data_IF_895723390733
#
_entry.id   IF_895723390733
#
_cell.length_a   1.000
_cell.length_b   1.000
_cell.length_c   1.000
_cell.angle_alpha   90.00
_cell.angle_beta   90.00
_cell.angle_gamma   90.00
#
_symmetry.space_group_name_H-M   'P 1'
#
loop_
_entity.id
_entity.type
_entity.pdbx_description
1 polymer ?
#
# COMPACT_ATOMS: atom_id res chain seq x y z
N UNK A 1 -12.47 -1.38 13.36
CA UNK A 1 -11.54 -1.81 14.93
C UNK A 1 -11.83 -0.36 16.00
N UNK A 2 -11.74 -0.90 17.45
CA UNK A 2 -11.92 -0.03 17.87
C UNK A 2 -10.67 1.02 18.45
N UNK A 3 -11.50 1.97 19.18
CA UNK A 3 -10.56 3.44 19.30
C UNK A 3 -9.28 3.04 19.97
N UNK A 4 -9.47 1.92 20.96
CA UNK A 4 -7.98 1.64 22.11
C UNK A 4 -7.08 1.17 20.73
N UNK A 5 -7.45 -0.20 19.76
CA UNK A 5 -6.76 -0.52 19.23
C UNK A 5 -6.15 0.41 17.90
N UNK A 6 -6.86 1.26 17.56
CA UNK A 6 -6.92 2.47 16.50
C UNK A 6 -5.54 3.66 17.08
N UNK A 7 -5.48 3.81 18.24
CA UNK A 7 -4.41 4.58 19.16
C UNK A 7 -3.34 3.74 19.14
N UNK A 8 -2.87 2.34 19.43
CA UNK A 8 -1.57 2.09 19.65
C UNK A 8 -1.26 1.59 18.17
N UNK A 9 -2.10 1.69 17.15
CA UNK A 9 -1.66 1.31 15.84
C UNK A 9 -1.09 2.85 15.13
N UNK A 10 -1.33 3.85 15.66
CA UNK A 10 -1.02 5.26 15.48
C UNK A 10 0.78 5.16 15.48
N UNK A 11 1.51 4.97 15.85
CA UNK A 11 3.08 4.97 15.75
C UNK A 11 3.30 4.38 14.55
N UNK A 12 3.00 2.67 14.41
CA UNK A 12 3.58 2.01 13.59
C UNK A 12 2.78 2.40 12.03
N UNK A 13 1.81 2.59 12.16
CA UNK A 13 1.25 4.07 11.00
C UNK A 13 2.23 5.24 10.46
N UNK A 14 2.20 6.03 11.70
CA UNK A 14 3.50 6.82 11.25
C UNK A 14 4.68 6.50 10.49
N UNK A 15 5.16 5.35 11.63
CA UNK A 15 6.51 4.25 10.95
C UNK A 15 6.55 3.49 9.42
N UNK A 16 5.44 3.92 8.61
CA UNK A 16 5.31 2.41 8.05
C UNK A 16 5.10 1.00 7.47
N UNK A 17 4.66 0.79 9.08
CA UNK A 17 5.27 -0.40 9.54
C UNK A 17 3.41 -1.23 10.09
N UNK A 18 2.65 -0.67 9.42
CA UNK A 18 1.10 -1.87 9.49
C UNK A 18 1.09 -2.67 8.20
N UNK A 19 0.79 -3.72 8.82
CA UNK A 19 0.15 -4.59 7.61
C UNK A 19 -1.23 -4.25 6.93
N UNK A 20 -1.02 -4.69 5.39
CA UNK A 20 -2.18 -4.23 4.68
C UNK A 20 -3.75 -4.28 5.16
N UNK A 21 -4.00 -5.56 6.12
CA UNK A 21 -5.14 -5.61 6.44
C UNK A 21 -5.54 -4.29 7.71
N UNK A 22 -4.57 -4.28 8.46
CA UNK A 22 -4.62 -3.47 9.59
C UNK A 22 -5.10 -2.30 9.18
N UNK A 23 -4.16 -1.74 8.16
CA UNK A 23 -4.28 -0.46 7.21
C UNK A 23 -5.68 0.15 7.20
N UNK A 24 -6.64 -0.58 6.49
CA UNK A 24 -7.77 -0.49 6.25
C UNK A 24 -8.32 -0.32 6.74
N UNK A 25 -8.31 -0.97 8.04
CA UNK A 25 -9.55 -0.89 9.02
C UNK A 25 -9.04 0.57 10.15
N UNK A 26 -7.73 0.60 9.85
CA UNK A 26 -7.66 1.86 10.06
C UNK A 26 -7.41 3.19 9.82
N UNK A 27 -7.69 3.21 8.34
CA UNK A 27 -8.05 4.24 7.58
C UNK A 27 -9.77 4.64 7.77
N UNK A 28 -10.53 3.21 7.76
CA UNK A 28 -11.98 3.42 8.05
C UNK A 28 -12.54 3.77 9.29
N UNK A 29 -11.50 3.61 10.36
CA UNK A 29 -11.83 4.04 11.58
C UNK A 29 -11.41 5.49 12.21
N UNK A 30 -10.56 6.23 10.87
CA UNK A 30 -10.34 7.52 11.25
C UNK A 30 -10.88 8.20 10.51
N UNK A 31 -11.43 7.96 9.86
CA UNK A 31 -12.59 8.46 8.49
C UNK A 31 -14.04 9.06 9.49
N UNK A 32 -14.29 7.37 10.37
CA UNK A 32 -15.32 7.71 11.36
C UNK A 32 -15.59 8.44 12.40
N UNK A 33 -13.93 8.45 13.32
CA UNK A 33 -13.52 8.72 14.63
C UNK A 33 -12.55 9.98 14.68
N UNK A 34 -13.79 11.36 14.85
CA UNK A 34 -12.43 12.65 15.21
C UNK A 34 -11.55 12.51 16.29
N UNK A 35 -12.00 11.91 16.88
CA UNK A 35 -11.16 11.99 18.72
C UNK A 35 -9.92 10.95 17.82
N UNK A 36 -9.40 9.91 17.54
CA UNK A 36 -8.69 9.05 17.13
C UNK A 36 -7.62 9.73 15.75
N UNK A 37 -8.41 10.85 14.98
CA UNK A 37 -8.00 11.35 14.09
C UNK A 37 -7.10 12.85 14.73
N UNK A 38 -7.40 13.34 15.85
CA UNK A 38 -7.11 14.55 16.59
C UNK A 38 -5.52 14.08 17.05
N UNK A 39 -5.84 12.87 17.38
CA UNK A 39 -4.66 11.90 18.43
C UNK A 39 -3.52 11.86 17.63
N UNK A 40 -4.34 11.19 16.05
CA UNK A 40 -3.07 11.05 14.96
C UNK A 40 -1.92 12.06 14.65
N UNK A 41 -3.25 13.38 14.93
CA UNK A 41 -2.09 14.70 14.12
C UNK A 41 -1.46 15.23 15.09
N UNK A 42 -1.99 15.04 16.55
CA UNK A 42 -0.97 15.25 17.64
C UNK A 42 0.64 14.82 17.53
N UNK A 43 0.18 13.25 17.17
CA UNK A 43 1.42 12.28 17.58
C UNK A 43 2.57 12.71 16.11
N UNK A 44 1.86 12.79 14.82
CA UNK A 44 2.18 13.26 13.62
C UNK A 44 3.17 14.62 13.69
N UNK A 45 2.34 16.05 14.50
CA UNK A 45 2.98 16.83 14.78
C UNK A 45 4.07 16.78 16.00
N UNK A 46 4.38 16.24 16.92
CA UNK A 46 5.45 15.43 17.65
C UNK A 46 6.74 15.07 16.67
N UNK A 47 6.08 14.07 16.12
CA UNK A 47 7.15 13.43 15.49
C UNK A 47 7.75 14.34 14.23
N UNK A 48 7.30 14.98 13.60
CA UNK A 48 7.79 15.69 12.41
C UNK A 48 8.18 17.11 13.21
N UNK A 49 7.71 17.81 14.23
CA UNK A 49 8.41 18.54 15.36
C UNK A 49 9.93 18.14 15.39
N UNK A 50 10.26 16.86 16.19
CA UNK A 50 11.40 16.56 16.96
C UNK A 50 12.46 16.45 15.37
N UNK A 51 11.91 16.22 14.29
CA UNK A 51 12.46 16.08 13.22
C UNK A 51 13.26 17.01 12.33
N UNK A 52 12.26 18.13 13.03
CA UNK A 52 12.60 19.63 12.22
C UNK A 52 14.13 20.04 13.06
N UNK A 53 14.33 19.51 14.56
CA UNK A 53 15.58 20.14 15.56
C UNK A 53 16.05 19.31 15.61
N UNK A 54 16.75 18.06 14.92
CA UNK A 54 17.85 17.29 14.41
C UNK A 54 18.27 17.89 12.92
N UNK A 55 17.35 18.13 12.01
CA UNK A 55 17.65 17.89 10.91
C UNK A 55 18.79 19.89 10.57
N UNK A 56 18.13 20.60 10.84
CA UNK A 56 18.78 21.65 10.95
C UNK A 56 19.60 22.61 9.44
N UNK A 57 18.47 22.12 8.41
CA UNK A 57 18.40 22.40 6.87
C UNK A 57 17.48 22.82 6.10
N UNK A 58 17.52 23.71 5.03
CA UNK A 58 16.51 24.20 4.53
C UNK A 58 15.63 22.85 3.45
N UNK A 59 14.19 22.97 3.78
CA UNK A 59 13.49 22.25 3.44
C UNK A 59 12.59 21.75 2.05
N UNK A 60 13.66 21.14 1.02
CA UNK A 60 13.31 21.03 -0.12
C UNK A 60 12.65 19.05 0.00
N UNK A 61 12.02 18.87 1.00
CA UNK A 61 11.16 17.87 1.33
C UNK A 61 10.23 17.33 -0.12
N UNK A 62 9.23 18.11 -0.11
CA UNK A 62 7.94 17.97 -1.68
C UNK A 62 8.61 17.37 -2.72
N UNK A 63 10.10 17.50 -3.28
CA UNK A 63 10.44 16.91 -4.18
C UNK A 63 11.00 15.19 -3.62
N UNK A 64 11.67 15.11 -2.70
CA UNK A 64 12.45 13.96 -2.60
C UNK A 64 10.85 12.81 -2.07
N UNK A 65 10.19 13.42 -1.20
CA UNK A 65 8.78 12.51 -0.96
C UNK A 65 7.85 11.79 -2.76
N UNK A 66 7.76 13.04 -3.70
CA UNK A 66 7.00 12.69 -4.68
C UNK A 66 8.18 11.94 -5.96
N UNK A 67 9.49 11.71 -5.34
CA UNK A 67 10.51 11.05 -6.01
C UNK A 67 10.27 9.35 -5.54
N UNK A 68 10.12 9.41 -4.38
CA UNK A 68 9.94 8.35 -3.54
C UNK A 68 8.36 7.46 -4.07
N UNK A 69 7.46 8.37 -3.97
CA UNK A 69 6.18 7.73 -4.26
C UNK A 69 5.76 7.45 -6.08
N UNK A 70 6.54 7.60 -6.32
CA UNK A 70 6.55 7.17 -8.25
C UNK A 70 7.13 6.60 -8.06
N UNK A 71 8.64 6.07 -7.41
CA UNK A 71 9.22 4.81 -7.46
C UNK A 71 8.54 4.11 -6.79
N UNK A 72 7.72 4.01 -5.81
CA UNK A 72 6.88 3.21 -5.24
C UNK A 72 5.73 2.71 -5.79
N UNK A 73 5.20 3.64 -6.35
CA UNK A 73 3.89 3.07 -7.22
C UNK A 73 3.94 2.67 -8.44
N UNK A 74 5.25 2.74 -9.41
CA UNK A 74 6.00 1.78 -10.71
C UNK A 74 6.38 0.18 -10.11
N UNK A 75 6.83 0.25 -9.05
CA UNK A 75 7.14 -0.94 -8.45
C UNK A 75 5.64 -1.81 -8.09
N UNK A 76 4.72 -1.53 -7.69
CA UNK A 76 3.38 -2.42 -7.75
C UNK A 76 2.48 -2.50 -9.02
N UNK A 77 2.40 -1.52 -9.75
CA UNK A 77 2.35 -1.57 -11.04
C UNK A 77 2.96 -3.08 -11.78
N UNK A 78 4.11 -3.07 -12.02
CA UNK A 78 5.09 -3.95 -12.52
C UNK A 78 4.83 -5.30 -12.18
N UNK A 79 4.77 -5.59 -10.37
CA UNK A 79 4.37 -6.83 -9.97
C UNK A 79 2.95 -7.35 -10.45
N UNK A 80 1.87 -6.07 -10.16
CA UNK A 80 0.57 -6.42 -11.03
C UNK A 80 0.31 -7.65 -12.41
N UNK A 81 1.02 -6.34 -12.92
CA UNK A 81 0.98 -6.79 -14.64
C UNK A 81 1.86 -8.08 -14.88
N UNK A 82 2.92 -8.65 -14.45
CA UNK A 82 3.48 -9.44 -14.36
C UNK A 82 2.89 -10.98 -14.07
N UNK A 83 2.33 -10.76 -12.70
CA UNK A 83 1.26 -11.64 -12.45
C UNK A 83 -0.38 -11.91 -13.39
N UNK A 84 -0.94 -10.53 -13.84
CA UNK A 84 -1.48 -11.19 -14.51
C UNK A 84 -1.13 -11.74 -16.30
N UNK A 85 -0.19 -11.41 -16.54
CA UNK A 85 0.61 -12.05 -17.87
C UNK A 85 0.75 -13.32 -17.39
N UNK A 86 1.24 -13.76 -16.52
CA UNK A 86 1.42 -15.24 -16.15
C UNK A 86 0.16 -15.85 -16.20
N UNK A 87 -0.97 -15.43 -15.74
CA UNK A 87 -2.51 -15.70 -15.57
C UNK A 87 -2.72 -16.32 -16.85
N UNK A 88 -2.49 -14.85 -17.83
CA UNK A 88 -3.30 -15.12 -19.32
C UNK A 88 -2.74 -16.13 -20.21
N UNK A 89 -1.31 -16.21 -19.94
CA UNK A 89 -0.30 -17.08 -20.56
C UNK A 89 -0.73 -18.63 -20.29
N UNK A 90 -0.32 -18.86 -18.52
CA UNK A 90 -1.40 -20.22 -18.66
C UNK A 90 -2.66 -20.58 -19.01
N UNK A 91 -3.85 -19.47 -18.65
CA UNK A 91 -5.05 -19.96 -19.99
C UNK A 91 -4.75 -19.90 -21.46
N UNK A 92 -4.03 -19.35 -21.99
CA UNK A 92 -3.84 -19.31 -23.55
C UNK A 92 -3.40 -20.89 -23.71
N UNK A 93 -2.36 -21.48 -22.63
CA UNK A 93 -1.80 -22.51 -23.16
C UNK A 93 -2.90 -23.91 -22.48
N UNK A 94 -3.79 -23.79 -21.83
CA UNK A 94 -4.93 -24.61 -21.73
C UNK A 94 -5.67 -24.89 -22.38
N UNK A 95 -6.49 -23.73 -23.49
CA UNK A 95 -7.01 -23.41 -24.30
C UNK A 95 -6.45 -23.48 -25.34
N UNK A 96 -5.67 -23.92 -26.47
CA UNK A 96 -4.61 -24.29 -27.02
C UNK A 96 -4.85 -25.90 -26.90
N UNK A 97 -3.95 -26.53 -25.63
CA UNK A 97 -4.10 -27.78 -25.55
C UNK A 97 -5.92 -29.18 -25.83
N UNK A 98 -6.76 -27.84 -25.34
CA UNK A 98 -7.96 -28.53 -25.01
C UNK A 98 -8.70 -28.24 -26.79
N UNK A 99 -8.39 -27.30 -27.48
CA UNK A 99 -8.63 -27.34 -28.90
C UNK A 99 -7.99 -28.36 -29.90
N UNK A 100 -6.31 -28.51 -29.82
CA UNK A 100 -5.86 -29.67 -30.17
C UNK A 100 -6.26 -31.16 -29.83
N UNK A 101 -6.67 -31.18 -28.93
CA UNK A 101 -7.17 -32.69 -28.23
C UNK A 101 -8.95 -32.56 -28.95
N UNK A 102 -9.45 -31.68 -28.83
CA UNK A 102 -10.83 -31.64 -29.74
C UNK A 102 -10.56 -32.34 -31.11
N UNK A 103 -10.01 -31.46 -31.64
CA UNK A 103 -9.25 -31.88 -32.82
C UNK A 103 -9.17 -33.10 -33.12
N UNK A 104 -8.23 -33.50 -32.30
CA UNK A 104 -7.32 -35.37 -32.86
C UNK A 104 -9.07 -35.50 -32.55
N UNK A 105 -9.68 -35.77 -31.58
CA UNK A 105 -10.81 -36.83 -31.22
C UNK A 105 -11.77 -36.60 -32.00
N UNK A 106 -11.92 -35.77 -33.11
CA UNK A 106 -12.74 -35.56 -34.09
C UNK A 106 -11.92 -35.79 -35.62
N UNK A 107 -11.11 -36.48 -35.70
CA UNK A 107 -10.52 -36.67 -36.91
C UNK A 107 -9.93 -37.97 -36.91
#
# INVERSE_FOLDING_TARGET
MTCKDAEKLIPLFLDDDLDNRDLSDFLSHMENCAECKEELTIQFLVKVGMKRLEDGNTFNLKRELDGLLSEAGRRLKVRRSLVLFSYVLEGCVVVLAATAFVLNLFL
#
